data_IF_315515230234
#
_entry.id   IF_315515230234
#
_cell.length_a   1.000
_cell.length_b   1.000
_cell.length_c   1.000
_cell.angle_alpha   90.00
_cell.angle_beta   90.00
_cell.angle_gamma   90.00
#
_symmetry.space_group_name_H-M   'P 1'
#
loop_
_entity.id
_entity.type
_entity.pdbx_description
1 polymer ?
#
# COMPACT_ATOMS: atom_id res chain seq x y z
N UNK A 1 26.27 -0.49 -17.77
CA UNK A 1 26.16 -1.27 -16.58
C UNK A 1 25.55 -0.55 -15.50
N UNK A 2 24.52 -0.85 -14.98
CA UNK A 2 24.21 -0.43 -13.43
C UNK A 2 25.00 -1.60 -11.80
N UNK A 3 25.10 -0.53 -11.15
CA UNK A 3 25.94 -0.75 -9.99
C UNK A 3 25.06 -2.32 -9.45
N UNK A 4 25.57 -3.25 -8.56
CA UNK A 4 24.93 -3.92 -8.07
C UNK A 4 23.51 -3.35 -6.79
N UNK A 5 24.33 -2.44 -6.01
CA UNK A 5 23.18 -1.41 -5.14
C UNK A 5 21.85 -1.05 -5.94
N UNK A 6 22.35 -0.54 -7.55
CA UNK A 6 21.13 0.43 -7.86
C UNK A 6 19.86 -1.22 -7.75
N UNK A 7 20.54 -2.26 -8.87
CA UNK A 7 19.79 -3.32 -9.31
C UNK A 7 19.13 -4.19 -7.81
N UNK A 8 19.64 -4.07 -6.55
CA UNK A 8 18.95 -4.41 -5.21
C UNK A 8 18.04 -3.48 -5.14
N UNK A 9 18.21 -2.48 -5.08
CA UNK A 9 17.47 -1.49 -4.49
C UNK A 9 16.26 -1.43 -5.72
N UNK A 10 16.55 -1.29 -6.70
CA UNK A 10 15.13 -1.71 -7.73
C UNK A 10 14.08 -3.19 -7.83
N UNK A 11 15.38 -4.04 -7.44
CA UNK A 11 14.15 -5.43 -7.02
C UNK A 11 13.51 -5.06 -6.01
N UNK A 12 14.11 -4.58 -4.41
CA UNK A 12 13.55 -4.37 -3.45
C UNK A 12 11.93 -2.99 -3.51
N UNK A 13 12.13 -2.46 -4.71
CA UNK A 13 10.98 -1.49 -4.79
C UNK A 13 10.12 -2.33 -5.57
N UNK A 14 10.53 -2.86 -6.32
CA UNK A 14 9.62 -4.15 -7.37
C UNK A 14 8.67 -5.03 -6.58
N UNK A 15 9.35 -5.63 -5.47
CA UNK A 15 8.67 -6.56 -4.37
C UNK A 15 7.79 -5.60 -3.55
N UNK A 16 7.92 -4.55 -3.03
CA UNK A 16 7.54 -3.21 -2.31
C UNK A 16 5.92 -3.10 -3.30
N UNK A 17 5.89 -3.06 -4.43
CA UNK A 17 4.93 -2.86 -5.06
C UNK A 17 4.11 -4.16 -5.49
N UNK A 18 4.71 -5.27 -5.70
CA UNK A 18 4.04 -6.32 -6.33
C UNK A 18 3.22 -7.04 -4.77
N UNK A 19 3.98 -7.25 -3.78
CA UNK A 19 3.81 -8.09 -2.76
C UNK A 19 1.97 -7.68 -2.27
N UNK A 20 1.90 -6.15 -1.78
CA UNK A 20 0.77 -5.19 -1.92
C UNK A 20 -0.51 -5.45 -2.49
N UNK A 21 0.10 -5.30 -3.89
CA UNK A 21 -0.58 -5.35 -5.53
C UNK A 21 -1.37 -7.04 -5.40
N UNK A 22 -0.68 -7.87 -4.77
CA UNK A 22 -0.92 -9.36 -5.41
C UNK A 22 -1.86 -9.83 -4.01
N UNK A 23 -1.80 -9.33 -2.88
CA UNK A 23 -2.38 -8.96 -1.63
C UNK A 23 -4.04 -8.63 -1.85
N UNK A 24 -3.95 -7.18 -2.42
CA UNK A 24 -5.16 -6.78 -3.00
C UNK A 24 -5.80 -7.56 -3.70
N UNK A 25 -5.09 -8.19 -5.02
CA UNK A 25 -6.33 -9.19 -5.78
C UNK A 25 -6.32 -10.47 -5.16
N UNK A 26 -5.43 -11.06 -3.97
CA UNK A 26 -6.61 -12.73 -3.39
C UNK A 26 -7.42 -11.73 -2.34
N UNK A 27 -7.23 -10.45 -1.72
CA UNK A 27 -8.71 -9.81 -1.06
C UNK A 27 -9.98 -9.94 -2.06
N UNK A 28 -9.61 -9.08 -3.60
CA UNK A 28 -10.52 -8.98 -3.93
C UNK A 28 -11.47 -10.32 -4.61
N UNK A 29 -10.22 -11.80 -4.84
CA UNK A 29 -11.53 -12.61 -4.66
C UNK A 29 -12.09 -13.38 -3.78
N UNK A 30 -11.43 -13.27 -2.68
CA UNK A 30 -12.25 -13.52 -1.16
C UNK A 30 -13.30 -12.30 -1.06
N UNK A 31 -13.27 -11.39 -1.38
CA UNK A 31 -14.66 -10.26 -1.15
C UNK A 31 -15.09 -11.10 -1.94
N UNK A 32 -14.97 -11.46 -3.57
CA UNK A 32 -16.30 -11.80 -4.27
C UNK A 32 -16.53 -13.33 -3.76
N UNK A 33 -15.87 -14.02 -3.10
CA UNK A 33 -16.43 -15.23 -2.32
C UNK A 33 -17.07 -14.97 -1.52
N UNK A 34 -16.93 -14.10 -0.37
CA UNK A 34 -17.52 -13.78 0.64
C UNK A 34 -18.92 -13.37 0.20
N UNK A 35 -18.83 -12.20 -0.91
CA UNK A 35 -20.05 -11.62 -1.54
C UNK A 35 -20.99 -12.56 -2.37
N UNK A 36 -20.21 -13.81 -2.67
CA UNK A 36 -21.42 -14.79 -3.14
C UNK A 36 -22.22 -15.96 -2.05
N UNK A 37 -21.14 -16.07 -1.13
CA UNK A 37 -22.11 -16.72 -0.06
C UNK A 37 -23.45 -15.90 0.61
N UNK A 38 -24.59 -16.63 0.18
CA UNK A 38 -25.64 -16.23 0.55
C UNK A 38 -26.44 -15.67 2.28
N UNK A 39 -25.70 -16.33 2.94
CA UNK A 39 -26.20 -16.12 4.05
C UNK A 39 -25.54 -15.40 5.02
N UNK A 40 -26.04 -14.10 5.30
CA UNK A 40 -25.37 -12.91 6.07
C UNK A 40 -25.33 -13.34 7.44
N UNK A 41 -25.55 -14.19 7.83
CA UNK A 41 -26.08 -14.89 9.47
C UNK A 41 -24.84 -16.01 9.56
N UNK A 42 -24.35 -16.54 8.95
CA UNK A 42 -22.79 -17.68 8.34
C UNK A 42 -21.75 -17.19 8.24
N UNK A 43 -21.98 -15.59 6.98
CA UNK A 43 -20.49 -14.63 6.74
C UNK A 43 -19.97 -14.83 7.97
N UNK A 44 -18.43 -14.67 8.07
CA UNK A 44 -17.79 -14.30 8.95
C UNK A 44 -17.46 -12.83 8.59
N UNK A 45 -16.29 -12.23 9.12
CA UNK A 45 -16.24 -10.77 9.04
C UNK A 45 -15.55 -10.67 7.34
N UNK A 46 -16.04 -8.90 7.03
CA UNK A 46 -15.47 -8.83 5.42
C UNK A 46 -13.98 -8.83 5.55
N UNK A 47 -13.51 -9.11 4.68
CA UNK A 47 -11.74 -9.54 3.57
C UNK A 47 -11.51 -7.48 4.21
N UNK A 48 -10.40 -7.09 4.99
CA UNK A 48 -9.90 -5.62 5.18
C UNK A 48 -9.01 -5.70 4.59
N UNK A 49 -8.97 -4.66 3.78
CA UNK A 49 -8.33 -4.11 2.24
C UNK A 49 -7.04 -2.96 3.15
N UNK A 50 -7.88 -2.23 3.88
CA UNK A 50 -6.99 -0.80 4.69
C UNK A 50 -5.65 -0.85 4.86
N UNK A 51 -4.92 -2.15 5.59
CA UNK A 51 -3.33 -2.27 5.24
C UNK A 51 -2.85 -2.85 3.99
N UNK A 52 -3.19 -3.30 3.39
CA UNK A 52 -3.12 -3.67 1.43
C UNK A 52 -2.44 -2.51 0.49
N UNK A 53 -3.76 -1.79 0.68
CA UNK A 53 -4.18 -0.61 -0.04
C UNK A 53 -3.15 0.67 0.26
N UNK A 54 -3.06 0.93 1.72
CA UNK A 54 -2.02 1.83 2.04
C UNK A 54 -0.33 1.34 1.85
N UNK A 55 -0.30 0.18 2.03
CA UNK A 55 0.98 -0.28 1.57
C UNK A 55 1.46 -0.03 0.49
N UNK A 56 0.66 -0.37 -0.43
CA UNK A 56 0.24 -0.21 -1.98
C UNK A 56 0.57 1.24 -2.78
N UNK A 57 -0.07 1.89 -1.78
CA UNK A 57 -0.04 3.46 -1.81
C UNK A 57 1.60 4.13 -1.81
N UNK A 58 1.53 3.58 -0.87
CA UNK A 58 3.61 4.07 -0.03
C UNK A 58 4.33 3.85 -0.76
N UNK A 59 4.13 2.24 -1.31
CA UNK A 59 5.22 1.82 -1.94
C UNK A 59 5.20 2.30 -3.80
N UNK A 60 4.15 2.68 -3.94
CA UNK A 60 3.73 3.53 -5.51
C UNK A 60 4.48 4.46 -5.29
N UNK A 61 4.50 5.29 -4.29
CA UNK A 61 4.84 7.06 -3.81
C UNK A 61 6.71 6.70 -4.10
N UNK A 62 6.81 5.50 -3.04
CA UNK A 62 8.63 5.26 -3.10
C UNK A 62 8.77 4.93 -4.43
N UNK A 63 8.38 4.29 -5.06
CA UNK A 63 8.86 3.91 -6.62
C UNK A 63 8.55 4.73 -7.77
N UNK A 64 7.65 5.78 -7.62
CA UNK A 64 7.74 6.74 -8.30
C UNK A 64 9.16 7.85 -8.32
N UNK A 65 9.86 7.60 -7.60
CA UNK A 65 11.38 8.34 -7.74
C UNK A 65 12.57 7.39 -8.63
N UNK A 66 11.72 6.23 -8.54
CA UNK A 66 12.92 5.54 -9.42
C UNK A 66 12.66 4.98 -10.59
N UNK A 67 11.21 5.50 -11.56
CA UNK A 67 10.68 4.87 -12.52
C UNK A 67 10.16 6.36 -13.55
N UNK A 68 10.97 6.19 -14.75
CA UNK A 68 10.42 7.34 -15.79
C UNK A 68 9.14 6.82 -16.40
N UNK A 69 8.50 5.53 -16.19
CA UNK A 69 7.65 5.28 -16.93
C UNK A 69 5.95 5.99 -16.06
N UNK A 70 4.99 6.26 -17.32
CA UNK A 70 3.58 6.84 -16.50
C UNK A 70 2.70 5.76 -15.88
N UNK A 71 1.97 6.32 -14.85
CA UNK A 71 1.87 7.35 -14.19
C UNK A 71 2.65 8.05 -13.41
N UNK A 72 3.99 7.45 -12.75
CA UNK A 72 4.44 7.32 -11.51
C UNK A 72 5.57 8.55 -11.44
N UNK A 73 6.18 8.41 -13.54
CA UNK A 73 6.56 9.71 -14.04
C UNK A 73 5.98 11.32 -13.46
N UNK A 74 4.79 11.61 -13.91
CA UNK A 74 4.05 12.29 -13.56
C UNK A 74 3.92 12.74 -11.97
N UNK A 75 3.50 11.79 -10.93
CA UNK A 75 3.45 11.37 -9.12
C UNK A 75 4.77 12.22 -9.00
N UNK A 76 6.52 11.97 -9.26
CA UNK A 76 7.07 12.27 -9.37
C UNK A 76 7.60 14.09 -9.60
N UNK A 77 7.23 14.25 -10.69
CA UNK A 77 7.61 16.11 -11.40
C UNK A 77 6.35 16.76 -10.27
N UNK A 78 5.42 16.26 -9.74
CA UNK A 78 4.29 16.93 -8.55
C UNK A 78 5.32 16.91 -7.37
N UNK A 79 6.14 16.27 -6.83
CA UNK A 79 6.81 15.79 -5.46
C UNK A 79 7.66 17.11 -5.28
N UNK A 80 6.60 18.09 -3.88
CA UNK A 80 7.34 19.24 -3.46
C UNK A 80 8.81 18.66 -3.15
N UNK A 81 9.54 17.84 -2.80
CA UNK A 81 10.26 17.64 -2.01
C UNK A 81 11.81 17.86 -3.08
N UNK A 82 12.68 18.51 -2.31
CA UNK A 82 13.97 18.53 -3.10
C UNK A 82 14.28 17.47 -3.44
N UNK A 83 15.13 17.88 -5.00
CA UNK A 83 16.32 15.82 -5.37
C UNK A 83 17.10 15.91 -4.48
N UNK A 84 17.81 16.72 -3.73
CA UNK A 84 18.72 16.03 -2.23
C UNK A 84 17.88 15.69 -1.56
N UNK A 85 16.51 15.54 -1.14
CA UNK A 85 15.72 14.75 -0.23
C UNK A 85 15.01 13.58 -0.73
N UNK A 86 14.79 12.95 -1.61
CA UNK A 86 13.95 12.34 -2.30
C UNK A 86 14.45 10.40 -1.75
N UNK A 87 15.59 10.80 -1.61
CA UNK A 87 16.02 9.27 -0.72
C UNK A 87 15.30 9.33 0.80
N UNK A 88 15.52 9.94 1.19
CA UNK A 88 14.76 10.15 2.52
C UNK A 88 13.22 9.84 2.42
N UNK A 89 12.44 11.00 1.74
CA UNK A 89 11.28 10.66 0.92
C UNK A 89 10.97 8.96 0.76
N UNK A 90 11.82 8.51 -0.15
CA UNK A 90 11.02 6.94 -0.65
C UNK A 90 11.63 6.22 0.97
N UNK A 91 12.62 6.15 1.67
CA UNK A 91 12.52 5.58 2.73
C UNK A 91 11.55 5.98 3.48
N UNK A 92 11.07 6.85 3.54
CA UNK A 92 9.70 7.14 4.65
C UNK A 92 8.54 6.51 4.29
N UNK A 93 8.29 6.63 2.88
CA UNK A 93 7.36 5.91 2.42
C UNK A 93 7.46 4.30 2.11
N UNK A 94 8.75 3.86 2.48
CA UNK A 94 8.60 2.26 2.63
C UNK A 94 8.65 1.85 4.00
N UNK A 95 8.90 2.55 5.00
CA UNK A 95 8.40 2.90 6.32
C UNK A 95 7.12 2.56 6.31
N UNK A 96 6.29 3.57 5.84
CA UNK A 96 4.80 4.15 6.00
C UNK A 96 4.03 2.91 5.32
N UNK A 97 4.48 2.48 4.30
CA UNK A 97 3.99 0.82 3.64
C UNK A 97 4.03 -0.27 4.81
N UNK A 98 5.05 -0.35 5.08
CA UNK A 98 5.36 -1.31 6.46
C UNK A 98 4.44 -1.57 7.75
N UNK A 99 4.42 -0.09 8.18
CA UNK A 99 3.80 0.50 9.09
C UNK A 99 2.01 0.58 8.57
N UNK A 100 1.56 0.75 7.71
CA UNK A 100 0.05 0.39 7.09
C UNK A 100 -0.31 -0.87 7.08
N UNK A 101 0.59 -1.66 6.37
CA UNK A 101 0.33 -3.30 6.25
C UNK A 101 0.35 -3.69 7.65
N UNK A 102 1.44 -3.99 9.12
CA UNK A 102 1.31 -4.10 10.26
C UNK A 102 -0.12 -3.82 10.88
N UNK A 103 -0.73 -2.12 10.87
CA UNK A 103 -1.25 -1.63 11.93
C UNK A 103 -2.60 -0.69 10.86
N UNK A 104 -2.79 -1.15 9.82
CA UNK A 104 -3.86 -0.29 8.65
C UNK A 104 -5.04 -0.28 9.24
N UNK A 105 -5.60 -1.88 9.46
CA UNK A 105 -6.62 -2.32 9.94
C UNK A 105 -6.89 -1.51 11.32
N UNK A 106 -5.92 -1.93 12.56
CA UNK A 106 -6.14 -1.50 13.83
C UNK A 106 -6.47 0.69 13.28
N UNK A 107 -5.35 0.83 12.65
CA UNK A 107 -5.76 2.46 13.05
C UNK A 107 -6.88 2.90 11.99
N UNK A 108 -7.40 2.44 11.39
CA UNK A 108 -8.85 2.82 10.18
C UNK A 108 -10.20 2.62 12.04
N UNK A 109 -9.82 1.37 12.35
CA UNK A 109 -11.22 0.70 13.29
C UNK A 109 -10.71 1.87 14.49
N UNK A 110 -9.55 2.48 14.90
CA UNK A 110 -9.51 3.59 15.54
C UNK A 110 -10.20 4.88 15.49
N UNK A 111 -9.72 5.17 14.58
CA UNK A 111 -10.83 6.42 14.25
C UNK A 111 -11.74 6.23 13.54
N UNK A 112 -12.76 5.27 12.63
CA UNK A 112 -13.80 5.08 12.56
C UNK A 112 -14.64 4.97 14.30
N UNK A 113 -14.03 4.86 15.21
CA UNK A 113 -14.38 4.63 16.88
C UNK A 113 -14.51 6.35 17.04
N UNK A 114 -13.55 6.71 16.36
CA UNK A 114 -12.92 8.37 17.66
C UNK A 114 -13.93 9.34 16.88
N UNK A 115 -14.60 8.88 15.26
CA UNK A 115 -15.53 9.68 14.57
C UNK A 115 -17.07 9.16 14.90
N UNK A 116 -17.27 8.40 15.82
CA UNK A 116 -18.55 7.68 16.53
C UNK A 116 -19.50 6.80 15.21
N UNK A 117 -18.46 6.46 14.10
CA UNK A 117 -19.27 5.63 12.88
C UNK A 117 -19.17 3.86 13.07
N UNK A 118 -18.29 3.71 14.40
CA UNK A 118 -18.42 2.35 14.58
C UNK A 118 -18.55 1.96 16.19
N UNK A 119 -19.98 1.69 16.43
CA UNK A 119 -20.35 1.45 17.74
C UNK A 119 -19.84 0.02 18.03
N UNK A 120 -19.80 -0.93 19.44
CA UNK A 120 -19.21 -1.89 19.69
C UNK A 120 -19.92 -2.81 19.77
#
# INVERSE_FOLDING_TARGET
>A
MYSPQILVALFVLLLAVAIPLATIVVQLFRLAQWASQGDPATRGEPPRFTGPVLALLFSTLAASDFTALEPLRSIAAHNPVPLAARAYFTVAMLVLAVLSWAYGGAVLDRLLRRLGLKRD
#
